data_IF_332120698647
#
_entry.id   IF_332120698647
#
_cell.length_a   1.000
_cell.length_b   1.000
_cell.length_c   1.000
_cell.angle_alpha   90.00
_cell.angle_beta   90.00
_cell.angle_gamma   90.00
#
_symmetry.space_group_name_H-M   'P 1'
#
loop_
_entity.id
_entity.type
_entity.pdbx_description
1 polymer ?
#
# COMPACT_ATOMS: atom_id res chain seq x y z
N UNK A 1 9.79 2.77 19.23
CA UNK A 1 8.87 2.33 18.32
C UNK A 1 9.89 2.05 16.71
N UNK A 2 9.87 0.84 16.53
CA UNK A 2 10.91 0.80 15.58
C UNK A 2 10.68 0.95 14.49
N UNK A 3 11.74 1.45 13.07
CA UNK A 3 11.59 1.67 11.84
C UNK A 3 10.54 0.62 11.29
N UNK A 4 9.78 1.45 10.68
CA UNK A 4 8.95 0.00 9.55
C UNK A 4 8.98 0.18 8.31
N UNK A 5 10.11 -1.21 7.97
CA UNK A 5 10.70 -2.16 7.26
C UNK A 5 10.05 -2.99 6.20
N UNK A 6 8.61 -2.99 6.54
CA UNK A 6 7.72 -3.97 6.29
C UNK A 6 6.42 -2.84 5.46
N UNK A 7 5.71 -3.22 4.48
CA UNK A 7 4.47 -2.70 4.42
C UNK A 7 3.36 -2.78 4.73
N UNK A 8 3.09 -2.63 5.74
CA UNK A 8 1.58 -2.72 6.28
C UNK A 8 0.80 -3.85 5.45
N UNK A 9 0.34 -4.71 6.69
CA UNK A 9 -0.55 -5.55 5.95
C UNK A 9 -1.83 -4.76 5.16
N UNK A 10 -2.54 -3.93 5.85
CA UNK A 10 -4.16 -3.69 5.18
C UNK A 10 -3.60 -2.54 4.15
N UNK A 11 -2.34 -2.72 3.82
CA UNK A 11 -2.42 -1.93 2.00
C UNK A 11 -2.18 -2.98 0.92
N UNK A 12 -1.73 -4.12 1.26
CA UNK A 12 -1.33 -5.37 0.61
C UNK A 12 -2.45 -5.73 -0.13
N UNK A 13 -4.15 -5.13 -0.17
CA UNK A 13 -5.13 -5.64 -0.65
C UNK A 13 -5.35 -4.46 -1.85
N UNK A 14 -5.03 -3.45 -1.57
CA UNK A 14 -5.13 -2.32 -2.35
C UNK A 14 -4.16 -2.21 -3.55
N UNK A 15 -2.93 -2.47 -3.08
CA UNK A 15 -2.26 -2.14 -3.95
C UNK A 15 -1.98 -3.52 -5.15
N UNK A 16 -2.68 -4.83 -4.54
CA UNK A 16 -2.53 -5.86 -5.42
C UNK A 16 -3.79 -5.89 -6.22
N UNK A 17 -4.67 -4.91 -5.73
CA UNK A 17 -6.00 -4.78 -6.50
C UNK A 17 -5.58 -3.37 -7.87
N UNK A 18 -4.93 -2.76 -7.59
CA UNK A 18 -4.59 -1.22 -8.14
C UNK A 18 -3.54 -2.19 -9.47
N UNK A 19 -2.69 -3.22 -9.47
CA UNK A 19 -1.89 -3.98 -10.21
C UNK A 19 -2.70 -5.10 -11.21
N UNK A 20 -3.79 -6.14 -10.69
CA UNK A 20 -5.00 -6.51 -11.45
C UNK A 20 -5.62 -5.45 -11.91
N UNK A 21 -5.92 -4.08 -12.13
CA UNK A 21 -6.89 -3.47 -12.77
C UNK A 21 -6.62 -3.17 -13.72
N UNK A 22 -4.33 -2.44 -13.85
CA UNK A 22 -4.26 -2.16 -14.27
C UNK A 22 -3.11 -3.06 -15.56
N UNK A 23 -3.12 -4.26 -15.08
CA UNK A 23 -2.14 -5.15 -15.75
C UNK A 23 -0.38 -5.01 -15.29
N UNK A 24 -0.18 -4.48 -14.65
CA UNK A 24 0.92 -3.91 -14.27
C UNK A 24 1.74 -5.09 -13.38
N UNK A 25 2.73 -4.99 -13.53
CA UNK A 25 3.74 -6.05 -12.65
C UNK A 25 4.00 -5.78 -11.28
N UNK A 26 4.16 -4.60 -11.21
CA UNK A 26 4.79 -4.15 -9.68
C UNK A 26 4.30 -2.75 -9.83
N UNK A 27 4.23 -2.59 -8.58
CA UNK A 27 3.59 -1.19 -7.60
C UNK A 27 4.68 -0.36 -6.73
N UNK A 28 4.81 1.11 -6.93
CA UNK A 28 5.23 1.93 -5.49
C UNK A 28 4.74 2.05 -4.38
N UNK A 29 5.13 1.97 -3.41
CA UNK A 29 4.19 2.20 -2.13
C UNK A 29 5.04 3.51 -1.40
N UNK A 30 4.45 4.49 -1.09
CA UNK A 30 5.52 5.71 -0.64
C UNK A 30 4.83 6.06 0.68
N UNK A 31 5.67 5.69 1.49
CA UNK A 31 5.38 5.75 3.31
C UNK A 31 6.12 6.92 3.60
N UNK A 32 5.74 8.59 3.81
CA UNK A 32 6.43 9.51 4.40
C UNK A 32 5.83 9.87 6.04
N UNK A 33 6.74 10.12 6.87
CA UNK A 33 6.43 10.46 8.59
C UNK A 33 7.41 11.92 8.23
N UNK A 34 6.86 12.72 8.99
CA UNK A 34 7.63 13.86 9.66
C UNK A 34 8.37 13.88 10.36
N UNK A 35 8.40 12.70 11.21
CA UNK A 35 9.60 12.37 12.30
C UNK A 35 10.68 11.43 11.62
N UNK A 36 10.26 10.52 10.40
CA UNK A 36 10.90 9.35 10.35
C UNK A 36 11.99 9.51 8.48
N UNK A 37 10.87 10.41 7.76
CA UNK A 37 11.24 11.08 6.41
C UNK A 37 10.60 9.77 5.82
N UNK A 38 11.28 9.53 4.46
CA UNK A 38 9.96 9.02 3.45
C UNK A 38 10.69 7.40 3.17
N UNK A 39 10.02 6.89 2.85
CA UNK A 39 10.26 5.39 2.36
C UNK A 39 9.44 5.08 0.87
N UNK A 40 10.53 4.50 -0.35
CA UNK A 40 9.70 4.03 -1.36
C UNK A 40 10.06 2.32 -0.90
N UNK A 41 8.48 1.77 -0.80
CA UNK A 41 8.38 0.56 -1.19
C UNK A 41 8.36 -0.34 -2.85
N UNK A 42 8.66 -0.93 -3.28
CA UNK A 42 8.43 -1.79 -4.08
C UNK A 42 7.50 -3.06 -3.99
N UNK A 43 6.35 -3.76 -4.57
CA UNK A 43 5.90 -4.79 -4.34
C UNK A 43 5.77 -5.15 -5.66
N UNK A 44 5.86 -6.54 -6.07
CA UNK A 44 5.46 -7.13 -7.34
C UNK A 44 4.12 -7.70 -7.19
N UNK A 45 3.58 -7.81 -8.35
CA UNK A 45 1.99 -8.62 -8.81
C UNK A 45 2.06 -9.85 -8.21
N UNK A 46 1.09 -10.07 -7.55
CA UNK A 46 1.27 -11.59 -7.35
C UNK A 46 -0.26 -12.51 -7.45
N UNK A 47 0.17 -13.03 -8.72
CA UNK A 47 -1.29 -13.57 -9.87
C UNK A 47 -2.19 -14.63 -8.91
N UNK A 48 -1.61 -15.55 -8.54
CA UNK A 48 -2.57 -16.18 -6.86
C UNK A 48 -3.32 -15.28 -5.70
N UNK A 49 -2.45 -14.33 -5.88
CA UNK A 49 -3.24 -13.44 -4.45
C UNK A 49 -4.36 -13.06 -5.18
N UNK A 50 -4.25 -12.44 -6.47
CA UNK A 50 -5.48 -11.76 -7.45
C UNK A 50 -6.54 -12.93 -7.71
N UNK A 51 -6.01 -14.38 -7.91
CA UNK A 51 -6.44 -15.35 -7.76
C UNK A 51 -8.02 -15.47 -6.79
N UNK A 52 -7.20 -15.06 -5.29
CA UNK A 52 -7.69 -15.07 -3.97
C UNK A 52 -8.82 -14.25 -3.81
N UNK A 53 -8.36 -12.44 -4.73
CA UNK A 53 -8.92 -11.56 -4.45
C UNK A 53 -10.14 -11.34 -5.13
N UNK A 54 -10.32 -12.12 -6.54
CA UNK A 54 -10.91 -12.61 -7.56
C UNK A 54 -12.55 -13.48 -6.77
N UNK A 55 -11.81 -14.17 -6.34
CA UNK A 55 -12.79 -15.09 -5.70
C UNK A 55 -13.74 -14.32 -4.58
N UNK A 56 -12.79 -13.96 -3.84
CA UNK A 56 -14.11 -13.20 -2.87
C UNK A 56 -14.26 -11.96 -3.23
N UNK A 57 -13.77 -11.32 -4.06
CA UNK A 57 -15.16 -9.87 -4.74
C UNK A 57 -16.18 -10.63 -5.38
N UNK A 58 -15.90 -11.68 -5.73
CA UNK A 58 -17.04 -12.22 -7.06
C UNK A 58 -17.82 -12.80 -5.66
N UNK A 59 -17.84 -13.28 -4.78
CA UNK A 59 -19.02 -13.74 -3.49
C UNK A 59 -19.07 -12.35 -3.35
N UNK A 60 -18.58 -11.59 -2.15
CA UNK A 60 -18.95 -10.15 -2.40
C UNK A 60 -20.08 -9.51 -3.13
N UNK A 61 -19.87 -9.63 -4.28
CA UNK A 61 -20.86 -8.97 -5.64
C UNK A 61 -22.24 -9.58 -5.47
N UNK A 62 -21.72 -11.33 -5.53
CA UNK A 62 -23.02 -12.36 -5.77
C UNK A 62 -23.91 -12.06 -4.15
N UNK A 63 -23.39 -11.91 -3.04
CA UNK A 63 -24.24 -11.64 -2.01
C UNK A 63 -24.92 -10.15 -2.03
N UNK A 64 -24.28 -9.39 -2.27
CA UNK A 64 -24.48 -7.55 -2.52
C UNK A 64 -26.08 -8.11 -3.63
N UNK A 65 -25.98 -8.21 -4.75
CA UNK A 65 -27.06 -8.66 -5.66
C UNK A 65 -28.27 -9.53 -5.52
N UNK A 66 -27.74 -10.56 -3.94
CA UNK A 66 -28.61 -11.22 -3.72
C UNK A 66 -29.76 -10.24 -2.75
N UNK A 67 -29.78 -8.82 -2.17
CA UNK A 67 -29.96 -8.34 -1.86
C UNK A 67 -29.08 -7.87 0.29
N UNK A 68 -28.45 -8.63 0.54
CA UNK A 68 -27.81 -8.81 1.58
C UNK A 68 -27.15 -7.22 1.20
N UNK A 69 -27.74 -6.48 2.55
CA UNK A 69 -27.37 -5.13 2.38
C UNK A 69 -26.37 -5.51 3.42
N UNK A 70 -26.19 -6.12 4.41
CA UNK A 70 -24.86 -5.87 4.99
C UNK A 70 -24.69 -7.73 5.06
N UNK A 71 -23.26 -6.88 5.30
CA UNK A 71 -22.45 -8.61 5.84
C UNK A 71 -21.77 -8.60 7.04
N UNK A 72 -21.52 -9.88 8.10
CA UNK A 72 -20.86 -9.54 9.08
C UNK A 72 -19.33 -9.55 8.55
N UNK A 73 -18.40 -8.36 9.65
CA UNK A 73 -17.02 -7.34 10.02
C UNK A 73 -16.28 -8.64 8.94
N UNK A 74 -16.56 -9.86 8.88
CA UNK A 74 -15.48 -10.99 8.77
C UNK A 74 -16.37 -12.47 8.01
N UNK A 75 -17.05 -12.46 7.05
CA UNK A 75 -17.94 -13.48 6.26
C UNK A 75 -17.55 -14.40 6.25
N UNK A 76 -15.94 -14.38 5.98
CA UNK A 76 -15.40 -15.26 6.04
C UNK A 76 -13.90 -16.40 6.60
N UNK A 77 -14.34 -15.50 7.70
CA UNK A 77 -12.87 -15.64 8.59
C UNK A 77 -12.51 -17.35 8.73
N UNK A 78 -13.79 -18.58 8.97
CA UNK A 78 -13.56 -19.92 9.22
C UNK A 78 -13.20 -20.51 7.53
N UNK A 79 -13.14 -19.76 6.73
CA UNK A 79 -12.52 -20.94 5.10
C UNK A 79 -11.52 -20.84 5.25
N UNK A 80 -10.98 -21.88 5.04
CA UNK A 80 -9.54 -22.25 4.76
C UNK A 80 -8.81 -21.24 3.34
N UNK A 81 -9.91 -21.17 2.22
CA UNK A 81 -9.56 -20.25 1.37
C UNK A 81 -9.14 -18.72 1.81
N UNK A 82 -9.87 -18.30 2.80
CA UNK A 82 -9.89 -17.00 2.89
C UNK A 82 -8.55 -17.05 4.24
N UNK A 83 -7.89 -18.16 4.79
CA UNK A 83 -6.79 -18.03 5.72
C UNK A 83 -5.60 -18.03 4.79
N UNK A 84 -5.59 -18.79 3.73
CA UNK A 84 -4.81 -18.28 2.08
C UNK A 84 -4.66 -16.91 1.84
N UNK A 85 -5.55 -16.58 1.58
CA UNK A 85 -5.94 -15.07 1.22
C UNK A 85 -5.00 -14.62 2.73
N UNK A 86 -5.33 -14.77 3.73
CA UNK A 86 -4.71 -13.63 4.96
C UNK A 86 -2.88 -13.99 4.32
N UNK A 87 -2.59 -15.17 5.37
CA UNK A 87 -1.52 -15.61 5.18
C UNK A 87 -0.67 -15.13 4.17
N UNK A 88 -1.32 -15.20 2.66
CA UNK A 88 -0.16 -14.79 1.45
C UNK A 88 0.06 -12.84 1.48
N UNK A 89 -1.13 -12.32 2.04
CA UNK A 89 -1.63 -10.96 2.21
C UNK A 89 -0.16 -10.86 3.47
N UNK A 90 -0.02 -11.24 4.41
CA UNK A 90 1.55 -11.32 5.06
C UNK A 90 2.89 -11.33 4.69
N UNK A 91 2.58 -12.40 4.10
CA UNK A 91 4.15 -12.85 3.04
C UNK A 91 3.95 -11.61 1.75
N UNK A 92 3.02 -11.20 1.31
CA UNK A 92 3.62 -10.18 0.64
C UNK A 92 3.82 -8.88 1.63
N UNK A 93 3.13 -8.70 2.45
CA UNK A 93 3.55 -7.37 3.23
C UNK A 93 5.11 -7.20 3.55
N UNK A 94 5.80 -8.62 3.70
CA UNK A 94 7.13 -8.95 4.45
C UNK A 94 8.00 -8.71 2.79
N UNK A 95 7.60 -8.83 2.08
CA UNK A 95 8.47 -9.31 0.64
C UNK A 95 8.03 -8.01 -0.04
N UNK A 96 7.92 -6.64 0.58
CA UNK A 96 7.85 -5.73 0.04
C UNK A 96 9.16 -5.01 0.20
N UNK A 97 10.17 -4.75 -0.98
CA UNK A 97 11.22 -4.15 -0.93
C UNK A 97 11.32 -3.04 -0.82
N UNK A 98 12.08 -1.99 -0.09
CA UNK A 98 12.79 -0.70 0.18
C UNK A 98 13.67 -0.43 -1.25
N UNK A 99 13.36 0.39 -1.81
CA UNK A 99 14.05 0.72 -3.27
C UNK A 99 14.75 2.28 -3.21
N UNK A 100 13.92 2.85 -2.04
CA UNK A 100 14.38 4.50 -2.05
C UNK A 100 13.86 4.67 -0.61
N UNK A 101 15.06 5.61 0.36
CA UNK A 101 14.66 6.48 1.30
C UNK A 101 15.81 7.62 1.74
N UNK A 102 14.33 8.62 2.36
CA UNK A 102 15.00 9.31 2.30
C UNK A 102 14.99 9.79 3.72
N UNK A 103 16.04 10.36 4.16
CA UNK A 103 15.73 10.26 6.64
C UNK A 103 15.29 11.48 6.37
N UNK A 104 14.43 11.68 7.67
CA UNK A 104 13.43 13.08 7.96
C UNK A 104 14.37 14.53 8.22
N UNK A 105 14.54 15.18 8.21
CA UNK A 105 14.61 16.42 8.17
C UNK A 105 14.88 16.19 9.80
N UNK A 106 15.53 16.67 10.58
CA UNK A 106 15.27 16.65 12.35
C UNK A 106 14.39 17.36 12.19
N UNK A 107 13.55 16.91 13.11
CA UNK A 107 11.82 17.93 13.68
C UNK A 107 12.51 19.60 13.88
N UNK A 108 12.08 20.77 13.04
CA UNK A 108 12.46 21.94 12.90
C UNK A 108 11.97 22.69 14.31
N UNK A 109 12.75 22.62 15.14
CA UNK A 109 11.66 23.09 16.71
C UNK A 109 11.13 23.93 16.64
N UNK A 110 10.29 23.76 15.97
CA UNK A 110 8.92 25.14 16.64
C UNK A 110 7.84 25.41 15.61
N UNK A 111 8.27 24.46 13.87
CA UNK A 111 7.29 24.51 12.76
C UNK A 111 6.01 23.62 12.37
N UNK A 112 5.16 24.19 13.15
CA UNK A 112 3.84 23.22 12.49
C UNK A 112 2.59 23.52 11.21
N UNK A 113 3.82 24.00 9.64
CA UNK A 113 2.90 23.87 8.80
C UNK A 113 4.06 23.60 7.54
N UNK A 114 3.82 21.88 7.24
CA UNK A 114 4.39 20.85 6.38
C UNK A 114 3.87 21.30 4.69
N UNK A 115 3.88 22.27 4.39
CA UNK A 115 3.44 22.16 2.73
C UNK A 115 5.01 22.88 1.92
N UNK A 116 5.95 21.69 0.98
CA UNK A 116 6.75 22.69 0.37
C UNK A 116 7.75 21.16 -0.58
N UNK A 117 6.90 20.29 -1.10
CA UNK A 117 7.92 19.54 -1.56
C UNK A 117 6.43 18.27 -2.99
N UNK A 118 5.74 19.35 -3.61
CA UNK A 118 5.22 19.18 -4.39
C UNK A 118 4.92 19.82 -5.91
N UNK A 119 6.02 21.04 -5.62
CA UNK A 119 5.67 22.09 -6.60
C UNK A 119 7.64 22.28 -6.69
N UNK A 120 7.81 21.72 -7.01
CA UNK A 120 9.96 22.36 -7.81
C UNK A 120 9.71 21.60 -9.10
N UNK A 121 8.47 21.26 -10.18
CA UNK A 121 8.88 20.89 -11.29
C UNK A 121 9.27 21.85 -12.63
N UNK A 122 10.39 22.37 -12.79
CA UNK A 122 10.90 22.95 -14.24
C UNK A 122 10.69 24.50 -13.55
N UNK A 123 12.36 25.24 -13.53
CA UNK A 123 12.82 26.18 -14.24
C UNK A 123 14.42 25.76 -14.24
N UNK A 124 15.00 26.04 -15.15
CA UNK A 124 16.40 26.39 -14.81
C UNK A 124 16.63 27.80 -15.03
N UNK A 125 17.46 27.79 -14.29
CA UNK A 125 18.62 29.43 -14.95
C UNK A 125 18.59 30.63 -13.82
N UNK A 126 19.65 30.14 -12.96
CA UNK A 126 20.91 31.45 -12.94
C UNK A 126 21.47 31.60 -11.59
N UNK A 127 22.74 31.66 -12.10
CA UNK A 127 23.85 31.59 -10.56
C UNK A 127 23.95 32.97 -11.06
N UNK A 128 24.17 33.66 -9.48
CA UNK A 128 24.31 35.53 -9.81
C UNK A 128 26.38 35.36 -9.23
N UNK A 129 26.35 36.32 -9.79
CA UNK A 129 28.26 36.30 -9.88
C UNK A 129 28.50 37.44 -8.30
#
# INVERSE_FOLDING_TARGET
MDPVWEVRAEWVPQLQFHMLCSGLSSALLVSRSATRGLRVFRMPADEAYAGLMKHYIARLWAAVRAGRRSLPANPWVREAKYQDLLRRTLMLARSARVVAEHPGAQPLRGCTHLTRWFLDDGREGAAPS
#
